data_IF_597788791435
#
_entry.id   IF_597788791435
#
_cell.length_a   1.000
_cell.length_b   1.000
_cell.length_c   1.000
_cell.angle_alpha   90.00
_cell.angle_beta   90.00
_cell.angle_gamma   90.00
#
_symmetry.space_group_name_H-M   'P 1'
#
loop_
_entity.id
_entity.type
_entity.pdbx_description
1 polymer ?
#
# COMPACT_ATOMS: atom_id res chain seq x y z
N UNK A 1 -1.73 38.63 27.43
CA UNK A 1 -1.76 37.17 27.91
C UNK A 1 -2.08 36.64 26.44
N UNK A 2 -1.24 36.15 25.70
CA UNK A 2 -2.19 35.23 24.21
C UNK A 2 -2.01 34.19 24.59
N UNK A 3 -3.05 33.76 24.45
CA UNK A 3 -3.60 32.39 24.53
C UNK A 3 -3.54 31.61 23.55
N UNK A 4 -2.02 32.15 22.96
CA UNK A 4 -2.11 30.69 21.52
C UNK A 4 -2.31 29.27 22.04
N UNK A 5 -3.70 28.99 21.69
CA UNK A 5 -4.08 27.80 21.12
C UNK A 5 -3.04 27.16 20.45
N UNK A 6 -1.98 26.12 21.03
CA UNK A 6 -1.34 25.12 20.82
C UNK A 6 -2.73 24.33 19.15
N UNK A 7 -2.84 24.86 18.30
CA UNK A 7 -3.81 23.48 17.50
C UNK A 7 -3.21 22.57 17.64
N UNK A 8 -4.34 21.78 18.32
CA UNK A 8 -3.99 20.47 18.15
C UNK A 8 -3.52 20.00 17.11
N UNK A 9 -2.45 19.29 16.51
CA UNK A 9 -1.99 18.52 15.41
C UNK A 9 -2.65 17.52 15.38
N UNK A 10 -4.10 17.30 14.32
CA UNK A 10 -4.34 16.00 13.63
C UNK A 10 -3.38 15.30 13.27
N UNK A 11 -3.16 13.92 13.82
CA UNK A 11 -2.31 12.91 12.98
C UNK A 11 -3.33 11.78 12.25
N UNK A 12 -2.85 11.93 10.86
CA UNK A 12 -3.31 10.67 10.27
C UNK A 12 -2.45 9.68 10.56
N UNK A 13 -3.31 8.08 10.73
CA UNK A 13 -2.02 7.05 11.06
C UNK A 13 -2.70 5.85 9.63
N UNK A 14 -1.55 5.81 8.87
CA UNK A 14 -1.80 5.38 7.37
C UNK A 14 -0.95 3.76 7.40
N UNK A 15 -1.58 2.54 7.42
CA UNK A 15 -0.61 1.38 7.12
C UNK A 15 -0.97 0.87 5.59
N UNK A 16 0.39 1.15 4.99
CA UNK A 16 0.45 0.95 3.35
C UNK A 16 0.32 -0.92 3.31
N UNK A 17 -0.55 -1.20 2.97
CA UNK A 17 -0.79 -2.68 2.72
C UNK A 17 -1.13 -2.79 1.25
N UNK A 18 -0.69 -4.06 0.23
CA UNK A 18 -0.90 -4.01 -0.62
C UNK A 18 -2.05 -3.39 -1.52
N UNK A 19 -3.50 -3.78 -0.81
CA UNK A 19 -4.62 -3.06 -1.39
C UNK A 19 -4.96 -1.46 -1.19
N UNK A 20 -3.60 -1.23 -0.05
CA UNK A 20 -3.84 -0.02 0.38
C UNK A 20 -3.03 1.10 -0.96
N UNK A 21 -2.44 0.55 -1.64
CA UNK A 21 -1.31 1.46 -2.60
C UNK A 21 -2.33 1.88 -3.49
N UNK A 22 -3.61 1.63 -3.86
CA UNK A 22 -4.69 2.18 -4.84
C UNK A 22 -4.68 3.29 -3.94
N UNK A 23 -5.04 4.03 -2.27
CA UNK A 23 -5.37 4.83 -1.80
C UNK A 23 -4.39 5.91 -1.48
N UNK A 24 -3.09 5.44 -1.88
CA UNK A 24 -2.06 6.52 -0.92
C UNK A 24 -1.87 7.68 -1.04
N UNK A 25 -2.49 8.08 -2.59
CA UNK A 25 -2.55 9.39 -3.54
C UNK A 25 -3.55 10.11 -2.43
N UNK A 26 -4.56 10.02 -2.96
CA UNK A 26 -5.85 10.35 -1.73
C UNK A 26 -5.98 10.33 -0.40
N UNK A 27 -5.25 9.58 0.42
CA UNK A 27 -4.81 9.99 2.10
C UNK A 27 -4.02 11.13 2.05
N UNK A 28 -2.76 10.92 1.09
CA UNK A 28 -2.12 12.42 1.41
C UNK A 28 -2.76 13.54 0.94
N UNK A 29 -3.95 13.44 -0.02
CA UNK A 29 -4.63 14.73 -0.21
C UNK A 29 -5.64 15.08 0.85
N UNK A 30 -5.88 13.63 1.01
CA UNK A 30 -7.13 14.39 2.67
C UNK A 30 -6.35 14.90 3.68
N UNK A 31 -5.33 13.88 3.82
CA UNK A 31 -4.88 14.67 4.77
C UNK A 31 -4.10 15.89 4.78
N UNK A 32 -3.42 16.22 3.63
CA UNK A 32 -3.39 17.89 3.25
C UNK A 32 -4.25 18.86 3.47
N UNK A 33 -5.62 18.47 2.99
CA UNK A 33 -6.86 19.12 3.15
C UNK A 33 -7.46 19.51 4.77
N UNK A 34 -7.06 18.17 5.23
CA UNK A 34 -7.40 18.32 6.92
C UNK A 34 -6.39 19.30 7.85
N UNK A 35 -5.34 19.60 7.10
CA UNK A 35 -4.85 20.24 7.80
C UNK A 35 -3.41 19.54 8.48
N UNK A 36 -3.64 17.66 8.58
CA UNK A 36 -2.98 16.49 9.08
C UNK A 36 -1.66 16.13 9.01
N UNK A 37 -1.38 15.63 10.02
CA UNK A 37 0.23 14.88 9.63
C UNK A 37 -0.15 13.73 9.13
N UNK A 38 0.27 12.98 8.52
CA UNK A 38 0.51 12.00 7.52
C UNK A 38 1.71 10.81 8.81
N UNK A 39 1.28 10.16 9.12
CA UNK A 39 2.17 8.87 9.30
C UNK A 39 2.10 8.22 8.94
N UNK A 40 2.68 7.38 7.87
CA UNK A 40 2.78 6.14 6.82
C UNK A 40 3.98 5.21 7.36
N UNK A 41 3.25 3.84 7.46
CA UNK A 41 3.53 2.52 7.72
C UNK A 41 4.16 1.63 6.58
N UNK A 42 4.81 0.64 6.44
CA UNK A 42 4.66 -0.02 5.17
C UNK A 42 4.08 -2.21 6.26
N UNK A 43 3.41 -2.60 5.84
CA UNK A 43 3.17 -3.98 6.14
C UNK A 43 5.27 -4.97 5.53
N UNK A 44 5.86 -4.78 6.64
CA UNK A 44 6.75 -5.84 5.90
C UNK A 44 6.56 -7.16 6.82
N UNK A 45 6.14 -8.58 5.51
CA UNK A 45 6.18 -9.60 6.12
C UNK A 45 7.41 -10.50 5.78
N UNK A 46 7.43 -11.25 6.55
CA UNK A 46 8.65 -12.51 7.26
C UNK A 46 8.03 -13.74 6.19
N UNK A 47 7.17 -13.87 5.55
CA UNK A 47 6.19 -14.45 5.27
C UNK A 47 5.83 -14.93 3.86
N UNK A 48 5.97 -15.26 2.73
CA UNK A 48 5.75 -15.50 1.57
C UNK A 48 4.16 -15.43 0.94
N UNK A 49 3.44 -15.72 2.17
CA UNK A 49 2.21 -16.24 2.06
C UNK A 49 1.06 -15.28 2.38
N UNK A 50 1.69 -14.06 3.19
CA UNK A 50 1.27 -12.56 3.52
C UNK A 50 1.12 -11.64 2.45
N UNK A 51 -0.08 -12.03 2.04
CA UNK A 51 -0.22 -11.29 0.42
C UNK A 51 -0.64 -9.65 0.23
N UNK A 52 -0.62 -9.36 1.94
CA UNK A 52 -1.29 -7.96 2.32
C UNK A 52 0.14 -7.01 1.96
N UNK A 53 1.72 -7.59 2.32
CA UNK A 53 2.76 -6.71 2.11
C UNK A 53 2.60 -6.36 0.37
N UNK A 54 3.02 -4.74 0.19
CA UNK A 54 3.67 -4.39 -1.44
C UNK A 54 4.74 -5.60 -1.94
N UNK A 55 5.33 -6.31 -0.89
CA UNK A 55 6.48 -6.98 -1.47
C UNK A 55 6.31 -8.14 -1.74
N UNK A 56 4.87 -8.31 -1.82
CA UNK A 56 4.70 -9.98 -2.55
C UNK A 56 4.36 -9.37 -4.36
N UNK A 57 4.01 -8.30 -4.89
CA UNK A 57 3.97 -7.83 -5.96
C UNK A 57 5.72 -8.00 -6.58
N UNK A 58 5.62 -8.62 -8.14
CA UNK A 58 6.59 -8.72 -9.03
C UNK A 58 7.77 -7.55 -9.01
N UNK A 59 8.95 -7.27 -8.76
CA UNK A 59 9.44 -6.13 -9.27
C UNK A 59 9.13 -4.99 -9.75
N UNK A 60 9.29 -5.38 -11.19
CA UNK A 60 8.57 -4.46 -11.89
C UNK A 60 7.27 -3.96 -12.02
N UNK A 61 6.04 -4.57 -11.36
CA UNK A 61 5.08 -4.31 -11.13
C UNK A 61 5.50 -2.96 -10.10
N UNK A 62 5.98 -3.47 -8.69
CA UNK A 62 5.95 -2.77 -7.90
C UNK A 62 6.62 -1.45 -7.91
N UNK A 63 7.81 -1.36 -8.39
CA UNK A 63 8.59 0.03 -9.00
C UNK A 63 7.85 0.72 -10.09
N UNK A 64 6.91 0.43 -10.99
CA UNK A 64 6.03 0.88 -11.82
C UNK A 64 4.84 1.93 -11.31
N UNK A 65 4.31 1.12 -10.23
CA UNK A 65 3.05 1.38 -9.36
C UNK A 65 3.86 2.45 -8.29
N UNK A 66 4.96 2.25 -7.63
CA UNK A 66 5.16 3.22 -6.96
C UNK A 66 5.78 4.35 -7.63
N UNK A 67 5.98 4.54 -8.72
CA UNK A 67 6.51 5.99 -9.33
C UNK A 67 5.19 6.56 -9.93
N UNK A 68 4.26 5.46 -10.14
CA UNK A 68 2.87 6.34 -10.86
C UNK A 68 2.28 6.59 -9.83
N UNK A 69 2.34 6.15 -8.18
CA UNK A 69 2.05 7.17 -7.00
C UNK A 69 2.58 8.33 -6.91
N UNK A 70 4.44 8.35 -6.72
CA UNK A 70 5.32 9.17 -7.03
C UNK A 70 4.42 10.86 -7.87
N UNK A 71 4.35 10.40 -9.02
CA UNK A 71 3.91 11.42 -10.09
C UNK A 71 2.30 11.93 -9.52
N UNK A 72 1.51 10.89 -8.99
CA UNK A 72 0.25 11.54 -8.90
C UNK A 72 0.10 12.35 -7.82
N UNK A 73 1.40 11.94 -6.53
CA UNK A 73 1.92 13.21 -5.57
C UNK A 73 2.63 14.38 -5.69
N UNK A 74 3.21 14.18 -7.29
CA UNK A 74 4.46 15.04 -7.49
C UNK A 74 3.88 16.43 -7.36
N UNK A 75 2.97 16.83 -7.82
CA UNK A 75 2.62 18.41 -7.44
C UNK A 75 2.29 18.76 -6.49
N UNK A 76 1.80 18.61 -5.11
CA UNK A 76 1.51 18.88 -3.58
C UNK A 76 3.09 19.39 -3.12
N UNK A 77 3.36 20.64 -2.27
CA UNK A 77 4.37 20.96 -2.20
C UNK A 77 3.64 20.86 -0.09
N UNK A 78 3.92 19.98 0.11
CA UNK A 78 3.43 19.51 1.58
C UNK A 78 4.74 18.52 2.09
N UNK A 79 4.79 19.11 3.38
CA UNK A 79 5.11 18.25 4.99
C UNK A 79 5.11 16.19 4.73
N UNK A 80 4.37 15.70 3.92
CA UNK A 80 3.26 14.56 4.36
C UNK A 80 3.93 13.93 2.96
N UNK A 81 4.06 14.92 1.79
CA UNK A 81 4.83 14.26 0.62
C UNK A 81 6.20 13.87 0.58
N UNK A 82 7.16 14.54 1.38
CA UNK A 82 8.59 14.21 1.92
C UNK A 82 8.53 12.98 2.81
N UNK A 83 7.90 12.59 3.84
CA UNK A 83 7.52 11.46 4.14
C UNK A 83 7.46 10.05 3.66
N UNK A 84 5.94 10.53 2.88
CA UNK A 84 5.44 9.27 2.15
C UNK A 84 6.74 8.59 1.13
N UNK A 85 7.25 9.84 0.13
CA UNK A 85 8.17 9.55 -1.04
C UNK A 85 9.03 8.75 -0.28
N UNK A 86 10.17 9.14 1.02
CA UNK A 86 11.26 8.32 1.73
C UNK A 86 10.60 7.13 2.38
N UNK A 87 9.44 6.82 2.37
CA UNK A 87 8.40 5.41 2.79
C UNK A 87 8.47 4.79 1.00
N UNK A 88 8.15 5.43 0.47
CA UNK A 88 8.43 4.44 -0.84
C UNK A 88 9.62 3.89 -1.16
N UNK A 89 10.96 4.81 -1.25
CA UNK A 89 11.90 4.70 -1.38
C UNK A 89 12.39 3.41 -0.45
N UNK A 90 12.10 3.38 0.36
CA UNK A 90 12.37 2.29 1.73
C UNK A 90 11.90 1.37 1.25
N UNK A 91 10.61 0.81 0.83
CA UNK A 91 9.96 0.24 0.06
C UNK A 91 10.37 -0.55 -1.15
N UNK A 92 11.16 0.51 -1.85
CA UNK A 92 11.79 0.33 -3.31
C UNK A 92 12.72 -0.34 -3.35
N UNK A 93 13.49 -0.35 -2.07
CA UNK A 93 15.05 -0.58 -1.73
C UNK A 93 14.94 -2.49 -0.98
N UNK A 94 13.43 -2.74 -0.50
CA UNK A 94 13.59 -4.06 0.16
C UNK A 94 13.39 -5.14 -1.22
N UNK A 95 14.06 -6.57 -0.98
CA UNK A 95 13.57 -7.47 -1.66
C UNK A 95 12.21 -7.76 -2.17
N UNK A 96 11.70 -7.94 -2.81
CA UNK A 96 10.06 -8.31 -3.07
C UNK A 96 10.29 -10.08 -2.63
N UNK A 97 9.16 -10.54 -2.81
CA UNK A 97 8.83 -11.93 -1.90
C UNK A 97 9.97 -12.93 -2.97
N UNK A 98 9.83 -12.35 -4.16
CA UNK A 98 10.48 -13.58 -5.49
C UNK A 98 11.67 -13.18 -5.30
N UNK A 99 12.22 -12.12 -5.23
CA UNK A 99 13.95 -12.08 -4.67
C UNK A 99 14.27 -13.08 -3.78
N UNK A 100 13.60 -12.51 -2.42
CA UNK A 100 13.54 -13.02 -1.10
C UNK A 100 13.70 -14.55 -1.09
N UNK A 101 12.48 -14.90 -1.32
CA UNK A 101 12.23 -16.79 -1.33
C UNK A 101 12.28 -17.55 -2.33
N UNK A 102 13.00 -16.97 -3.42
CA UNK A 102 12.88 -17.68 -5.16
C UNK A 102 11.21 -18.36 -5.33
N UNK A 103 11.37 -19.72 -5.74
CA UNK A 103 10.45 -20.65 -5.64
C UNK A 103 9.15 -20.52 -4.75
N UNK A 104 9.70 -20.69 -3.67
CA UNK A 104 8.69 -20.50 -2.02
C UNK A 104 7.61 -19.57 -2.31
N UNK A 105 8.56 -18.51 -3.30
CA UNK A 105 7.49 -17.19 -2.81
C UNK A 105 5.96 -17.17 -3.57
N UNK A 106 6.73 -18.08 -4.81
CA UNK A 106 5.38 -19.01 -5.59
C UNK A 106 3.97 -19.69 -4.90
N UNK A 107 4.51 -20.77 -4.74
CA UNK A 107 3.72 -21.38 -3.63
C UNK A 107 2.82 -20.64 -2.32
N UNK A 108 3.77 -19.80 -1.62
CA UNK A 108 3.33 -18.61 -0.91
C UNK A 108 2.19 -17.99 -1.35
N UNK A 109 1.92 -17.37 -2.54
CA UNK A 109 1.26 -16.45 -3.23
C UNK A 109 0.29 -17.20 -3.51
N UNK A 110 -0.07 -18.17 -3.94
CA UNK A 110 -0.92 -19.27 -4.07
C UNK A 110 -1.94 -19.36 -2.79
N UNK A 111 -1.07 -20.13 -1.67
CA UNK A 111 -1.57 -19.85 -0.27
C UNK A 111 -2.20 -19.10 -0.23
N UNK A 112 -1.39 -17.66 0.25
CA UNK A 112 -2.03 -16.06 0.33
C UNK A 112 -3.37 -15.61 -0.12
N UNK A 113 -3.67 -15.97 -1.50
CA UNK A 113 -4.32 -15.81 -2.33
C UNK A 113 -5.89 -16.60 -1.68
N UNK A 114 -5.77 -18.15 -1.72
CA UNK A 114 -6.46 -19.10 -1.32
C UNK A 114 -7.29 -18.31 0.30
N UNK A 115 -5.90 -18.10 0.84
CA UNK A 115 -6.96 -17.32 2.35
C UNK A 115 -7.34 -16.34 2.38
N UNK A 116 -7.14 -14.92 1.52
CA UNK A 116 -8.05 -14.17 1.02
C UNK A 116 -9.16 -14.44 0.47
N UNK A 117 -9.30 -15.39 -0.46
CA UNK A 117 -10.58 -15.62 -0.77
C UNK A 117 -11.36 -16.68 0.18
N UNK A 118 -10.60 -17.15 1.11
CA UNK A 118 -11.85 -17.88 2.24
C UNK A 118 -12.49 -17.00 2.53
N UNK A 119 -11.59 -15.86 3.39
CA UNK A 119 -12.31 -14.65 3.97
C UNK A 119 -13.12 -13.42 2.90
N UNK A 120 -12.67 -13.51 2.20
CA UNK A 120 -13.94 -12.61 1.05
C UNK A 120 -15.69 -13.57 1.22
N UNK A 121 -15.53 -15.32 0.86
CA UNK A 121 -16.84 -16.17 0.70
C UNK A 121 -17.37 -15.95 2.68
N UNK A 122 -16.45 -15.98 3.06
CA UNK A 122 -17.23 -15.45 4.98
C UNK A 122 -17.83 -13.99 5.10
N UNK A 123 -17.37 -13.06 4.59
CA UNK A 123 -18.08 -11.41 4.51
C UNK A 123 -18.90 -11.53 4.05
N UNK A 124 -19.83 -11.23 4.51
CA UNK A 124 -21.53 -11.30 4.36
C UNK A 124 -21.77 -9.78 3.83
N UNK A 125 -21.16 -8.86 4.36
CA UNK A 125 -21.82 -7.47 4.19
C UNK A 125 -21.23 -6.78 3.50
N UNK A 126 -19.59 -7.20 3.21
CA UNK A 126 -19.13 -6.40 1.45
C UNK A 126 -18.79 -7.32 0.55
N UNK A 127 -18.98 -6.45 -0.53
CA UNK A 127 -19.31 -7.44 -1.89
C UNK A 127 -17.55 -6.85 -2.26
N UNK A 128 -16.75 -6.27 -1.73
CA UNK A 128 -15.74 -5.63 -2.34
C UNK A 128 -14.56 -6.79 -1.82
N UNK A 129 -14.27 -7.05 -3.27
CA UNK A 129 -12.99 -7.88 -3.15
C UNK A 129 -11.71 -7.70 -3.49
N UNK A 130 -10.77 -8.16 -3.60
CA UNK A 130 -9.60 -7.77 -3.77
C UNK A 130 -9.21 -7.53 -5.03
N UNK A 131 -10.08 -8.22 -5.82
CA UNK A 131 -10.08 -8.12 -7.38
C UNK A 131 -10.45 -6.88 -7.46
N UNK A 132 -11.67 -6.43 -7.03
CA UNK A 132 -12.09 -5.29 -7.20
C UNK A 132 -10.99 -4.11 -6.81
N UNK A 133 -10.49 -4.28 -5.94
CA UNK A 133 -9.74 -3.37 -5.66
C UNK A 133 -8.55 -2.77 -6.62
N UNK A 134 -7.86 -4.29 -6.84
CA UNK A 134 -6.79 -3.89 -7.73
C UNK A 134 -6.82 -3.96 -8.95
N UNK A 135 -8.38 -3.74 -9.35
CA UNK A 135 -8.89 -3.27 -10.79
C UNK A 135 -8.41 -1.71 -11.22
N UNK A 136 -8.20 -0.79 -9.70
CA UNK A 136 -7.45 0.65 -10.28
C UNK A 136 -6.02 0.34 -10.83
N UNK A 137 -5.60 -0.39 -10.69
CA UNK A 137 -4.06 -0.60 -11.15
C UNK A 137 -3.76 -2.25 -11.75
N UNK A 138 -4.13 -1.62 -13.51
CA UNK A 138 -4.23 -2.95 -14.12
C UNK A 138 -3.01 -4.37 -13.82
N UNK A 139 -1.95 -3.89 -13.89
CA UNK A 139 -0.75 -4.29 -13.84
C UNK A 139 -0.81 -5.78 -12.43
N UNK A 140 -1.23 -4.86 -11.50
CA UNK A 140 -0.97 -5.74 -10.32
C UNK A 140 -2.79 -6.93 -10.29
N UNK A 141 -3.91 -5.79 -10.66
CA UNK A 141 -5.15 -6.98 -11.00
C UNK A 141 -4.78 -8.40 -11.65
N UNK A 142 -3.58 -8.23 -12.92
CA UNK A 142 -3.36 -9.44 -13.91
C UNK A 142 -2.25 -9.97 -13.19
N UNK A 143 -1.25 -9.65 -12.42
CA UNK A 143 -0.64 -10.27 -11.26
C UNK A 143 -1.59 -11.45 -10.67
N UNK A 144 -2.11 -10.77 -10.27
CA UNK A 144 -3.33 -11.27 -8.79
C UNK A 144 -4.37 -12.11 -9.47
N UNK A 145 -4.35 -12.45 -10.94
CA UNK A 145 -5.56 -13.46 -11.57
C UNK A 145 -4.68 -14.50 -12.10
N UNK A 146 -3.42 -14.06 -12.01
CA UNK A 146 -2.16 -15.04 -12.30
C UNK A 146 -1.62 -16.08 -11.94
N UNK A 147 -2.16 -16.14 -10.28
CA UNK A 147 -1.53 -16.96 -8.94
C UNK A 147 -2.48 -18.00 -8.93
#
# INVERSE_FOLDING_TARGET
MDNQKHPHQMRMDFTLTLPGMVQLADVIHLADSLGCQLLCKVIFSFSPDILLSPLALPRDILDNWISDIQTKIGTIDNRNKKTVNDMLEQLKSRPTFAEQYGEAAMMGAKTGKQHILKLESIRKETKITMSDILNEYKPALEWWNGI
#
